data_IF_297902053713
#
_entry.id   IF_297902053713
#
_cell.length_a   1.000
_cell.length_b   1.000
_cell.length_c   1.000
_cell.angle_alpha   90.00
_cell.angle_beta   90.00
_cell.angle_gamma   90.00
#
_symmetry.space_group_name_H-M   'P 1'
#
loop_
_entity.id
_entity.type
_entity.pdbx_description
1 polymer ?
#
# COMPACT_ATOMS: atom_id res chain seq x y z
N UNK A 1 53.43 18.17 20.87
CA UNK A 1 51.82 18.49 20.18
C UNK A 1 51.48 17.69 19.21
N UNK A 2 50.87 16.50 19.33
CA UNK A 2 50.76 15.22 18.41
C UNK A 2 48.86 15.65 18.12
N UNK A 3 48.71 16.05 16.74
CA UNK A 3 47.49 15.97 16.11
C UNK A 3 46.91 14.40 15.84
N UNK A 4 45.90 14.03 17.26
CA UNK A 4 44.85 13.09 17.07
C UNK A 4 43.94 13.45 16.10
N UNK A 5 43.95 12.49 14.91
CA UNK A 5 43.62 12.38 13.43
C UNK A 5 42.54 11.66 13.80
N UNK A 6 41.00 11.80 14.12
CA UNK A 6 40.38 11.05 14.72
C UNK A 6 39.65 10.21 12.53
N UNK A 7 39.96 9.05 12.46
CA UNK A 7 39.37 8.42 11.37
C UNK A 7 37.82 9.07 10.97
N UNK A 8 37.79 9.63 9.81
CA UNK A 8 36.52 9.99 9.56
C UNK A 8 36.09 8.99 8.59
N UNK A 9 35.10 8.44 9.37
CA UNK A 9 34.35 7.38 9.46
C UNK A 9 33.57 7.77 7.83
N UNK A 10 33.80 7.51 6.39
CA UNK A 10 33.10 8.05 5.45
C UNK A 10 31.91 7.26 5.34
N UNK A 11 30.99 7.53 5.74
CA UNK A 11 29.43 7.38 5.17
C UNK A 11 29.34 6.48 4.19
N UNK A 12 28.92 5.45 4.16
CA UNK A 12 29.01 5.04 2.96
C UNK A 12 27.30 5.13 2.29
N UNK A 13 27.67 6.42 1.23
CA UNK A 13 26.59 6.63 0.69
C UNK A 13 25.75 5.71 -0.31
N UNK A 14 24.23 5.81 -0.67
CA UNK A 14 23.79 4.44 -1.49
C UNK A 14 23.95 5.16 -2.73
N UNK A 15 24.27 4.52 -3.98
CA UNK A 15 24.59 5.04 -5.15
C UNK A 15 23.24 5.59 -5.54
N UNK A 16 22.91 6.84 -5.75
CA UNK A 16 22.31 7.24 -6.89
C UNK A 16 22.16 6.83 -8.33
N UNK A 17 21.54 5.37 -8.83
CA UNK A 17 20.87 5.09 -10.06
C UNK A 17 19.65 5.44 -10.33
N UNK A 18 19.09 5.42 -10.34
CA UNK A 18 17.56 4.92 -10.49
C UNK A 18 17.28 6.18 -10.80
N UNK A 19 16.27 6.13 -12.37
CA UNK A 19 15.75 7.33 -12.95
C UNK A 19 14.40 7.45 -13.31
N UNK A 20 13.39 8.10 -13.91
CA UNK A 20 11.71 8.18 -13.53
C UNK A 20 11.24 6.62 -13.19
N UNK A 21 11.71 6.18 -15.18
CA UNK A 21 10.83 4.86 -15.68
C UNK A 21 11.09 3.58 -14.64
N UNK A 22 12.38 3.16 -14.05
CA UNK A 22 12.56 2.75 -12.71
C UNK A 22 11.46 2.74 -11.68
N UNK A 23 12.12 4.09 -11.07
CA UNK A 23 10.84 4.32 -10.21
C UNK A 23 9.39 3.98 -9.97
N UNK A 24 9.02 4.31 -11.65
CA UNK A 24 7.39 4.33 -11.71
C UNK A 24 7.21 2.82 -11.16
N UNK A 25 8.17 1.76 -12.15
CA UNK A 25 8.12 0.47 -12.46
C UNK A 25 8.14 -0.13 -10.70
N UNK A 26 8.98 0.46 -10.26
CA UNK A 26 9.13 -0.48 -8.99
C UNK A 26 7.87 0.53 -7.69
N UNK A 27 7.04 1.33 -8.20
CA UNK A 27 5.64 1.86 -7.85
C UNK A 27 4.57 0.97 -8.17
N UNK A 28 4.53 0.67 -9.51
CA UNK A 28 3.76 -0.13 -10.18
C UNK A 28 3.82 -1.62 -9.42
N UNK A 29 5.18 -1.76 -9.17
CA UNK A 29 5.35 -3.39 -8.74
C UNK A 29 4.75 -3.53 -7.10
N UNK A 30 4.98 -2.29 -5.99
CA UNK A 30 4.43 -2.12 -5.38
C UNK A 30 3.08 -2.03 -5.10
N UNK A 31 2.35 -1.36 -6.07
CA UNK A 31 0.79 -1.55 -6.28
C UNK A 31 0.13 -2.71 -6.37
N UNK A 32 0.86 -3.63 -7.39
CA UNK A 32 0.52 -5.25 -7.66
C UNK A 32 -0.84 -4.87 -8.39
N UNK A 33 -0.55 -4.38 -9.89
CA UNK A 33 -1.92 -4.44 -10.44
C UNK A 33 -3.08 -5.08 -10.74
N UNK A 34 -2.65 -6.87 -10.17
CA UNK A 34 -3.48 -7.79 -10.11
C UNK A 34 -4.53 -7.61 -9.13
N UNK A 35 -4.28 -6.76 -8.35
CA UNK A 35 -5.57 -6.97 -7.00
C UNK A 35 -6.32 -6.01 -7.47
N UNK A 36 -6.84 -5.78 -8.64
CA UNK A 36 -8.24 -5.59 -9.20
C UNK A 36 -9.07 -6.27 -9.26
N UNK A 37 -8.37 -7.88 -9.89
CA UNK A 37 -8.91 -9.14 -9.83
C UNK A 37 -9.61 -9.61 -8.46
N UNK A 38 -9.01 -9.54 -7.28
CA UNK A 38 -9.02 -9.83 -5.89
C UNK A 38 -10.40 -8.92 -5.44
N UNK A 39 -10.40 -8.07 -5.36
CA UNK A 39 -11.75 -6.72 -5.00
C UNK A 39 -12.75 -6.68 -5.41
N UNK A 40 -12.75 -7.07 -6.96
CA UNK A 40 -13.62 -6.77 -8.18
C UNK A 40 -14.80 -7.49 -7.71
N UNK A 41 -14.97 -8.66 -6.78
CA UNK A 41 -16.22 -9.37 -6.38
C UNK A 41 -17.09 -8.31 -5.47
N UNK A 42 -16.04 -8.12 -4.33
CA UNK A 42 -16.70 -7.48 -3.15
C UNK A 42 -17.10 -6.60 -3.23
N UNK A 43 -16.54 -5.30 -4.17
CA UNK A 43 -16.68 -4.22 -4.54
C UNK A 43 -18.03 -4.12 -5.77
N UNK A 44 -17.75 -5.04 -6.33
CA UNK A 44 -19.27 -5.18 -7.74
C UNK A 44 -20.82 -5.15 -6.73
N UNK A 45 -20.53 -6.10 -5.67
CA UNK A 45 -21.53 -6.92 -5.03
C UNK A 45 -21.92 -5.61 -3.88
N UNK A 46 -21.16 -4.51 -3.21
CA UNK A 46 -21.65 -3.85 -2.40
C UNK A 46 -21.95 -2.47 -3.32
N UNK A 47 -21.75 -1.86 -4.73
CA UNK A 47 -21.97 -0.70 -6.00
C UNK A 47 -23.01 -1.41 -6.23
N UNK A 48 -23.46 -2.67 -6.53
CA UNK A 48 -24.37 -2.88 -7.09
C UNK A 48 -23.67 -2.57 -9.27
N UNK A 49 -22.91 -2.86 -9.13
CA UNK A 49 -21.64 -3.55 -10.18
C UNK A 49 -21.23 -2.14 -10.92
N UNK A 50 -20.53 -1.02 -9.88
CA UNK A 50 -19.80 0.31 -10.09
C UNK A 50 -18.83 0.78 -10.07
N UNK A 51 -17.77 -0.52 -10.04
CA UNK A 51 -16.55 -0.71 -9.70
C UNK A 51 -15.69 0.60 -10.49
N UNK A 52 -15.78 0.70 -11.38
CA UNK A 52 -14.96 1.86 -12.47
C UNK A 52 -14.95 3.32 -11.60
N UNK A 53 -16.19 3.41 -11.67
CA UNK A 53 -16.71 4.84 -10.76
C UNK A 53 -16.00 4.81 -9.61
N UNK A 54 -15.96 3.38 -8.45
CA UNK A 54 -15.59 3.29 -7.21
C UNK A 54 -13.75 3.62 -7.54
N UNK A 55 -13.37 3.22 -8.51
CA UNK A 55 -11.79 3.24 -8.44
C UNK A 55 -11.50 4.52 -8.97
N UNK A 56 -12.54 5.37 -9.61
CA UNK A 56 -12.48 6.97 -9.99
C UNK A 56 -12.52 7.71 -8.54
N UNK A 57 -13.15 7.25 -8.48
CA UNK A 57 -13.55 8.15 -6.72
C UNK A 57 -11.98 7.71 -5.59
N UNK A 58 -11.39 6.69 -5.88
CA UNK A 58 -10.07 6.07 -5.57
C UNK A 58 -8.99 7.19 -5.64
N UNK A 59 -8.74 7.04 -6.54
CA UNK A 59 -7.62 7.61 -7.57
C UNK A 59 -7.99 9.05 -7.37
N UNK A 60 -8.84 9.94 -7.62
CA UNK A 60 -9.04 11.08 -6.97
C UNK A 60 -9.19 11.58 -5.91
N UNK A 61 -8.86 11.37 -4.96
CA UNK A 61 -8.19 11.16 -3.87
C UNK A 61 -6.94 10.70 -3.74
N UNK A 62 -6.44 9.32 -4.16
CA UNK A 62 -5.04 9.22 -4.25
C UNK A 62 -3.86 10.53 -5.11
N UNK A 63 -4.75 11.14 -5.73
CA UNK A 63 -4.18 12.08 -6.61
C UNK A 63 -4.06 13.27 -6.11
N UNK A 64 -4.78 13.42 -5.72
CA UNK A 64 -4.37 15.03 -4.04
C UNK A 64 -3.72 14.71 -3.52
N UNK A 65 -3.62 13.34 -2.61
CA UNK A 65 -2.35 12.64 -1.83
C UNK A 65 -0.96 13.11 -2.49
N UNK A 66 -1.22 12.20 -3.71
CA UNK A 66 0.39 12.19 -4.76
C UNK A 66 1.05 14.00 -4.82
N UNK A 67 -0.05 14.73 -4.85
CA UNK A 67 0.52 16.22 -5.55
C UNK A 67 1.46 16.41 -4.18
N UNK A 68 0.51 16.55 -3.25
CA UNK A 68 0.90 16.87 -1.85
C UNK A 68 2.26 16.24 -1.22
N UNK A 69 2.35 14.83 -1.50
CA UNK A 69 3.83 14.23 -1.06
C UNK A 69 4.73 14.66 -2.50
N UNK A 70 3.84 15.23 -3.66
CA UNK A 70 5.55 15.50 -4.26
C UNK A 70 5.82 16.53 -4.30
N UNK A 71 5.13 17.57 -3.38
CA UNK A 71 5.74 18.67 -2.70
C UNK A 71 6.39 18.83 -0.94
N UNK A 72 6.03 18.29 -0.71
CA UNK A 72 6.92 17.71 0.51
C UNK A 72 8.14 16.87 0.27
N UNK A 73 8.67 16.02 -0.37
CA UNK A 73 9.40 15.36 -1.42
C UNK A 73 10.66 16.93 -1.74
N UNK A 74 10.29 17.57 -2.34
CA UNK A 74 10.93 18.50 -2.82
C UNK A 74 11.71 19.68 -1.48
N UNK A 75 10.71 19.52 -0.28
CA UNK A 75 11.18 20.08 0.58
C UNK A 75 12.57 19.23 1.50
N UNK A 76 11.44 17.90 1.48
CA UNK A 76 12.05 16.81 2.63
C UNK A 76 12.91 15.77 1.85
N UNK A 77 13.92 15.80 0.99
CA UNK A 77 14.06 14.86 0.26
C UNK A 77 14.86 13.53 0.90
N UNK A 78 14.14 13.49 2.13
CA UNK A 78 14.65 11.86 3.33
C UNK A 78 13.71 10.52 2.92
N UNK A 79 14.20 9.43 3.36
CA UNK A 79 13.78 8.32 3.15
C UNK A 79 12.65 8.12 4.35
N UNK A 80 12.18 9.37 4.97
CA UNK A 80 11.36 9.15 5.90
C UNK A 80 9.62 9.23 5.79
N UNK A 81 9.20 9.68 4.38
CA UNK A 81 7.58 9.42 3.89
C UNK A 81 7.06 10.08 5.01
N UNK A 82 5.48 9.84 5.26
CA UNK A 82 4.34 11.04 5.68
C UNK A 82 4.73 10.74 7.76
N UNK A 83 5.67 9.92 8.46
CA UNK A 83 5.91 10.37 9.40
C UNK A 83 7.03 11.45 9.29
N UNK A 84 8.15 11.54 8.56
CA UNK A 84 8.81 12.47 8.92
C UNK A 84 8.20 14.06 8.68
N UNK A 85 7.38 14.12 7.33
CA UNK A 85 6.97 15.33 6.64
C UNK A 85 5.83 15.96 7.76
N UNK A 86 4.94 15.02 8.63
CA UNK A 86 4.40 15.09 9.88
C UNK A 86 5.18 16.10 11.17
N UNK A 87 6.27 15.33 10.93
CA UNK A 87 7.20 15.55 12.18
C UNK A 87 7.85 16.67 11.89
N UNK A 88 8.19 17.30 10.70
CA UNK A 88 9.27 18.26 10.15
C UNK A 88 7.73 19.40 10.01
N UNK A 89 6.99 19.00 9.69
CA UNK A 89 6.14 20.23 9.55
C UNK A 89 4.47 20.96 10.43
N UNK A 90 4.82 19.80 10.91
CA UNK A 90 3.47 20.22 11.88
C UNK A 90 4.18 19.78 13.79
N UNK A 91 4.19 18.92 14.08
CA UNK A 91 4.75 18.75 15.46
C UNK A 91 5.56 17.35 15.51
N UNK A 92 6.48 16.88 16.38
CA UNK A 92 6.90 15.71 16.83
C UNK A 92 6.01 14.80 17.44
N UNK A 93 5.27 15.06 18.57
CA UNK A 93 4.19 14.49 18.52
C UNK A 93 3.17 13.72 17.62
N UNK A 94 2.55 14.92 16.78
CA UNK A 94 1.59 14.24 15.37
C UNK A 94 2.63 13.50 14.71
N UNK A 95 3.46 13.46 14.26
CA UNK A 95 4.45 12.71 12.99
C UNK A 95 4.62 11.27 13.86
N UNK A 96 5.06 10.94 15.46
CA UNK A 96 5.12 9.89 15.49
C UNK A 96 3.90 9.04 15.92
N UNK A 97 2.36 9.78 15.75
CA UNK A 97 1.28 9.33 16.01
C UNK A 97 0.94 8.91 14.36
N UNK A 98 1.36 9.37 13.49
CA UNK A 98 1.49 9.02 12.18
C UNK A 98 2.28 8.13 11.92
N UNK A 99 3.62 8.14 12.10
CA UNK A 99 4.38 6.89 12.14
C UNK A 99 3.91 5.44 13.32
N UNK A 100 3.17 5.27 14.01
CA UNK A 100 2.57 4.14 14.53
C UNK A 100 1.43 3.73 13.76
N UNK A 101 0.28 4.91 13.53
CA UNK A 101 -0.62 4.38 12.64
C UNK A 101 -0.44 3.76 11.38
N UNK A 102 0.70 4.28 10.45
CA UNK A 102 1.42 3.37 9.69
C UNK A 102 1.73 2.24 9.72
N UNK A 103 2.26 2.41 10.92
CA UNK A 103 3.11 0.60 11.24
C UNK A 103 2.05 -0.42 11.22
N UNK A 104 0.08 0.17 11.17
CA UNK A 104 -0.78 -1.19 10.87
C UNK A 104 -0.37 -1.51 8.89
N UNK A 105 -0.48 -0.39 8.47
CA UNK A 105 -0.19 -0.86 6.84
C UNK A 105 1.17 -1.81 6.91
N UNK A 106 2.20 -1.31 7.58
CA UNK A 106 3.88 -2.17 7.24
C UNK A 106 3.54 -3.20 7.69
N UNK A 107 2.79 -3.58 9.10
CA UNK A 107 2.77 -5.01 9.74
C UNK A 107 1.95 -5.95 8.89
N UNK A 108 0.87 -5.63 8.74
CA UNK A 108 -0.30 -6.13 7.89
C UNK A 108 -0.14 -6.76 6.71
N UNK A 109 1.10 -5.49 5.68
CA UNK A 109 1.72 -6.05 4.42
C UNK A 109 1.95 -7.22 3.92
N UNK A 110 2.98 -8.18 4.64
CA UNK A 110 3.34 -9.53 4.61
C UNK A 110 1.71 -10.53 5.06
N UNK A 111 1.19 -10.13 5.87
CA UNK A 111 -0.57 -10.80 5.94
C UNK A 111 -1.15 -10.81 4.80
N UNK A 112 -1.46 -9.92 4.33
CA UNK A 112 -2.55 -9.71 3.02
C UNK A 112 -2.28 -10.83 1.97
N UNK A 113 -0.90 -10.54 1.52
CA UNK A 113 -0.01 -11.43 1.00
C UNK A 113 -0.31 -13.05 1.17
N UNK A 114 -0.03 -13.02 2.24
CA UNK A 114 -0.06 -14.75 2.62
C UNK A 114 -1.82 -15.33 2.20
N UNK A 115 -2.36 -14.25 2.92
CA UNK A 115 -4.23 -14.05 2.53
C UNK A 115 -4.70 -14.13 1.11
N UNK A 116 -4.33 -13.99 0.17
CA UNK A 116 -4.31 -13.86 -1.01
C UNK A 116 -3.61 -15.24 -1.44
N UNK A 117 -2.17 -15.29 -0.82
CA UNK A 117 -2.27 -17.11 -1.73
C UNK A 117 -2.66 -17.92 -0.87
N UNK A 118 -3.35 -17.79 0.36
CA UNK A 118 -4.66 -19.01 0.83
C UNK A 118 -5.71 -18.69 -0.13
N UNK A 119 -6.44 -18.23 -0.51
CA UNK A 119 -7.34 -17.89 -1.30
C UNK A 119 -7.13 -18.67 -2.69
N UNK A 120 -5.75 -18.17 -3.42
CA UNK A 120 -5.37 -18.62 -4.70
C UNK A 120 -5.03 -20.59 -4.39
N UNK A 121 -4.50 -21.03 -3.67
CA UNK A 121 -4.69 -22.29 -2.97
C UNK A 121 -6.34 -23.19 -2.82
N UNK A 122 -6.71 -21.98 -1.80
CA UNK A 122 -8.18 -23.00 -1.89
C UNK A 122 -8.48 -23.22 -3.31
N UNK A 123 -8.53 -22.46 -4.26
CA UNK A 123 -9.55 -22.21 -5.45
C UNK A 123 -8.29 -23.68 -6.23
N UNK A 124 -7.04 -24.12 -6.13
CA UNK A 124 -6.51 -24.64 -6.60
C UNK A 124 -6.69 -26.00 -6.13
N UNK A 125 -6.86 -26.37 -4.64
CA UNK A 125 -6.84 -27.77 -4.05
C UNK A 125 -7.60 -27.56 -3.00
N UNK A 126 -8.51 -27.45 -3.09
CA UNK A 126 -9.77 -27.22 -2.23
C UNK A 126 -9.90 -28.94 -1.09
N UNK A 127 -9.45 -29.45 -1.18
CA UNK A 127 -9.31 -30.84 -0.67
C UNK A 127 -7.88 -30.79 0.62
N UNK A 128 -7.27 -29.54 0.51
CA UNK A 128 -6.28 -29.27 2.05
C UNK A 128 -6.76 -28.26 2.68
N UNK A 129 -7.01 -28.27 4.59
CA UNK A 129 -7.06 -26.79 4.98
C UNK A 129 -6.61 -25.80 4.11
N UNK A 130 -7.25 -24.79 4.08
CA UNK A 130 -6.16 -23.62 3.69
C UNK A 130 -5.03 -23.24 4.92
N UNK A 131 -5.56 -23.66 6.63
CA UNK A 131 -4.91 -22.83 7.59
C UNK A 131 -3.35 -23.44 7.32
N UNK A 132 -3.48 -24.78 6.71
CA UNK A 132 -2.09 -25.32 6.35
C UNK A 132 -0.85 -24.59 5.27
N UNK A 133 -1.53 -24.03 4.49
CA UNK A 133 -0.93 -23.35 3.49
C UNK A 133 -0.53 -21.99 4.10
N UNK A 134 -1.29 -21.20 4.91
CA UNK A 134 -0.69 -20.26 5.71
C UNK A 134 0.17 -20.24 6.43
N UNK A 135 0.18 -21.55 7.13
CA UNK A 135 1.66 -21.97 7.93
C UNK A 135 2.58 -22.16 7.14
N UNK A 136 2.42 -22.82 6.21
CA UNK A 136 3.63 -23.47 5.51
C UNK A 136 4.33 -22.27 4.52
N UNK A 137 3.41 -21.24 4.27
CA UNK A 137 3.80 -19.91 3.82
C UNK A 137 4.60 -18.85 4.73
N UNK A 138 4.26 -18.70 5.85
CA UNK A 138 4.30 -17.99 7.20
C UNK A 138 5.56 -18.29 7.34
N UNK A 139 5.56 -19.97 7.50
CA UNK A 139 7.35 -20.82 7.75
C UNK A 139 8.17 -20.44 6.66
N UNK A 140 7.95 -20.63 5.22
CA UNK A 140 9.07 -20.56 4.38
C UNK A 140 8.95 -18.76 4.21
N UNK A 141 8.19 -17.89 4.04
CA UNK A 141 9.09 -16.71 4.46
C UNK A 141 9.66 -16.41 5.34
N UNK A 142 9.32 -16.60 6.74
CA UNK A 142 9.96 -16.02 8.15
C UNK A 142 11.62 -16.93 7.89
N UNK A 143 11.33 -17.89 7.79
CA UNK A 143 13.00 -18.99 7.24
C UNK A 143 13.78 -18.40 5.98
N UNK A 144 13.11 -17.53 5.14
CA UNK A 144 14.04 -17.53 3.83
C UNK A 144 14.47 -15.65 4.26
N UNK A 145 13.35 -14.90 5.22
CA UNK A 145 14.03 -13.54 5.95
C UNK A 145 14.94 -13.70 6.53
N UNK A 146 15.01 -14.74 7.42
CA UNK A 146 15.99 -14.89 8.64
C UNK A 146 17.48 -15.33 7.87
N UNK A 147 17.16 -15.84 6.68
CA UNK A 147 18.84 -16.01 6.21
C UNK A 147 19.59 -15.06 5.32
N UNK A 148 18.53 -14.13 4.81
CA UNK A 148 19.22 -12.25 4.37
C UNK A 148 19.32 -12.79 3.01
N UNK A 149 18.32 -13.51 2.01
CA UNK A 149 18.75 -13.31 0.45
C UNK A 149 18.43 -12.18 -0.03
N UNK A 150 19.61 -11.70 -1.01
CA UNK A 150 19.51 -10.70 -1.52
C UNK A 150 18.60 -10.22 -2.56
N UNK A 151 18.15 -9.47 -2.18
CA UNK A 151 16.35 -9.36 -3.12
C UNK A 151 17.13 -8.66 -4.67
N UNK A 152 16.79 -9.16 -5.79
CA UNK A 152 17.05 -8.74 -7.32
C UNK A 152 15.94 -7.30 -7.32
N UNK A 153 16.47 -6.34 -7.27
CA UNK A 153 15.73 -5.17 -8.08
C UNK A 153 14.89 -5.58 -9.33
N UNK A 154 16.26 -5.93 -10.00
CA UNK A 154 15.57 -6.11 -11.54
C UNK A 154 14.40 -6.91 -11.65
N UNK A 155 13.90 -8.03 -10.73
CA UNK A 155 13.05 -8.95 -10.81
C UNK A 155 11.83 -8.19 -10.73
N UNK A 156 11.48 -7.58 -9.74
CA UNK A 156 10.23 -6.46 -9.78
C UNK A 156 10.00 -6.05 -11.00
N UNK A 157 10.63 -5.33 -11.95
CA UNK A 157 10.22 -5.10 -13.36
C UNK A 157 9.67 -6.05 -14.23
N UNK A 158 10.36 -7.20 -14.38
CA UNK A 158 9.83 -8.10 -15.11
C UNK A 158 8.56 -8.56 -14.35
N UNK A 159 8.13 -9.07 -13.14
CA UNK A 159 6.88 -8.89 -12.88
C UNK A 159 6.18 -8.38 -13.14
N UNK A 160 6.14 -7.39 -12.88
CA UNK A 160 5.36 -5.71 -13.13
C UNK A 160 4.74 -6.29 -14.88
N UNK A 161 5.90 -6.22 -15.41
CA UNK A 161 5.48 -6.03 -17.41
C UNK A 161 4.91 -7.71 -17.16
N UNK A 162 5.00 -8.46 -16.88
CA UNK A 162 4.38 -10.01 -16.91
C UNK A 162 2.89 -9.88 -16.25
N UNK A 163 2.51 -9.28 -15.52
CA UNK A 163 1.45 -8.75 -14.61
C UNK A 163 0.12 -7.94 -16.00
N UNK A 164 0.69 -7.15 -16.22
CA UNK A 164 0.41 -6.26 -17.48
C UNK A 164 0.20 -6.83 -18.49
N UNK A 165 1.15 -7.51 -19.03
CA UNK A 165 0.64 -8.39 -20.08
C UNK A 165 -0.72 -9.32 -19.90
N UNK A 166 -0.53 -10.48 -18.63
CA UNK A 166 -1.49 -11.28 -18.08
C UNK A 166 -2.57 -10.45 -18.30
N UNK A 167 -2.62 -9.06 -17.73
CA UNK A 167 -4.14 -8.33 -17.44
C UNK A 167 -4.46 -7.58 -19.02
N UNK A 168 -3.58 -7.85 -19.79
CA UNK A 168 -4.36 -7.70 -21.39
C UNK A 168 -4.70 -8.55 -21.83
N UNK A 169 -3.55 -10.03 -21.48
CA UNK A 169 -4.34 -10.98 -22.20
C UNK A 169 -6.07 -11.13 -21.76
N UNK A 170 -5.93 -11.58 -20.13
CA UNK A 170 -7.58 -11.32 -19.80
C UNK A 170 -8.61 -10.70 -20.22
N UNK A 171 -8.20 -9.29 -20.25
CA UNK A 171 -9.30 -8.13 -21.19
C UNK A 171 -9.71 -8.26 -22.31
N UNK A 172 -8.16 -9.14 -23.47
CA UNK A 172 -8.56 -9.57 -24.24
C UNK A 172 -9.81 -10.33 -24.65
N UNK A 173 -9.90 -11.32 -23.62
CA UNK A 173 -10.64 -12.53 -23.35
C UNK A 173 -12.25 -12.20 -23.18
N UNK A 174 -11.57 -11.03 -22.27
CA UNK A 174 -13.25 -10.87 -21.43
C UNK A 174 -13.77 -9.61 -22.36
N UNK A 175 -12.92 -9.07 -23.61
CA UNK A 175 -13.40 -8.27 -24.72
C UNK A 175 -14.61 -8.90 -25.57
N UNK A 176 -13.64 -9.60 -25.87
CA UNK A 176 -13.59 -11.37 -26.87
C UNK A 176 -15.16 -11.74 -26.36
N UNK A 177 -15.60 -12.04 -24.99
CA UNK A 177 -16.77 -12.61 -24.63
C UNK A 177 -17.88 -12.10 -24.98
N UNK A 178 -17.42 -10.41 -24.36
CA UNK A 178 -18.69 -9.60 -24.56
C UNK A 178 -19.27 -9.39 -25.81
N UNK A 179 -18.01 -9.66 -26.53
CA UNK A 179 -18.29 -9.30 -27.97
C UNK A 179 -19.05 -10.66 -28.70
N UNK A 180 -18.69 -11.84 -28.41
CA UNK A 180 -19.89 -13.41 -28.56
C UNK A 180 -21.12 -12.71 -28.06
N UNK A 181 -21.76 -12.06 -27.04
CA UNK A 181 -22.67 -12.02 -26.74
C UNK A 181 -22.94 -12.72 -24.69
N UNK A 182 -22.00 -12.63 -24.66
CA UNK A 182 -21.42 -12.87 -22.77
C UNK A 182 -21.70 -11.40 -22.06
N UNK A 183 -22.21 -11.34 -20.95
CA UNK A 183 -22.57 -10.62 -19.86
C UNK A 183 -23.29 -9.38 -20.48
N UNK A 184 -23.30 -7.95 -20.66
CA UNK A 184 -23.70 -6.83 -21.19
C UNK A 184 -24.03 -6.92 -22.58
N UNK A 185 -23.47 -7.87 -23.62
CA UNK A 185 -23.61 -8.20 -25.33
C UNK A 185 -23.20 -6.83 -25.36
N UNK A 186 -22.58 -6.03 -25.03
CA UNK A 186 -22.37 -4.51 -25.46
C UNK A 186 -20.88 -4.26 -25.10
N UNK A 187 -20.31 -3.33 -26.01
CA UNK A 187 -18.75 -2.82 -25.38
C UNK A 187 -18.73 -1.89 -25.08
N UNK A 188 -20.06 -0.53 -25.41
CA UNK A 188 -20.28 0.58 -24.81
C UNK A 188 -21.81 0.49 -24.62
N UNK A 189 -21.14 0.75 -22.79
CA UNK A 189 -22.36 1.24 -21.55
C UNK A 189 -22.00 2.33 -20.18
N UNK A 190 -22.56 2.61 -19.98
CA UNK A 190 -22.86 3.77 -19.39
C UNK A 190 -22.85 2.90 -17.43
N UNK A 191 -23.68 1.76 -17.90
CA UNK A 191 -23.85 1.07 -16.60
C UNK A 191 -22.95 0.88 -15.50
N UNK A 192 -21.86 0.45 -16.30
CA UNK A 192 -20.80 0.60 -15.21
C UNK A 192 -20.30 1.72 -14.28
N UNK A 193 -20.53 3.04 -15.12
CA UNK A 193 -19.79 4.16 -14.42
C UNK A 193 -20.95 4.84 -13.29
N UNK A 194 -22.27 4.53 -14.25
CA UNK A 194 -23.64 5.41 -13.80
C UNK A 194 -24.61 4.52 -13.89
N UNK A 195 -25.67 4.05 -13.14
CA UNK A 195 -26.88 3.95 -13.74
C UNK A 195 -28.25 4.40 -12.31
N UNK A 196 -29.30 4.19 -12.32
CA UNK A 196 -30.60 4.72 -11.42
C UNK A 196 -30.09 3.79 -10.41
N UNK A 197 -30.14 3.04 -9.98
CA UNK A 197 -29.54 2.54 -9.08
C UNK A 197 -28.05 2.56 -8.43
N UNK A 198 -27.38 3.72 -8.58
CA UNK A 198 -26.53 4.03 -7.78
C UNK A 198 -26.47 4.75 -6.83
N UNK A 199 -25.84 3.93 -5.76
CA UNK A 199 -25.61 5.42 -5.03
C UNK A 199 -24.15 5.10 -4.09
N UNK A 200 -24.25 6.90 -3.44
CA UNK A 200 -22.77 7.24 -3.58
C UNK A 200 -22.16 6.58 -1.98
N UNK A 201 -22.94 6.79 -1.31
CA UNK A 201 -22.56 5.76 -0.20
C UNK A 201 -21.87 4.36 0.09
N UNK A 202 -22.33 3.68 -0.39
CA UNK A 202 -21.51 2.46 -0.97
C UNK A 202 -20.42 2.55 -1.75
N UNK A 203 -20.43 3.23 -2.71
CA UNK A 203 -19.15 3.76 -3.61
C UNK A 203 -18.25 4.64 -2.69
N UNK A 204 -18.49 5.02 -2.02
CA UNK A 204 -17.29 5.53 -1.10
C UNK A 204 -16.81 4.85 -0.22
N UNK A 205 -17.63 3.73 0.63
CA UNK A 205 -16.96 2.31 0.93
C UNK A 205 -16.45 1.78 0.47
N UNK A 206 -16.86 1.31 -1.02
CA UNK A 206 -16.32 0.50 -2.27
C UNK A 206 -14.59 0.97 -2.05
N UNK A 207 -14.93 1.93 -2.34
CA UNK A 207 -13.32 3.56 -2.90
C UNK A 207 -12.93 3.21 -1.44
N UNK A 208 -13.16 3.27 0.09
CA UNK A 208 -11.93 2.78 0.92
C UNK A 208 -11.57 1.40 0.77
N UNK A 209 -12.45 0.33 0.41
CA UNK A 209 -11.72 -1.04 0.00
C UNK A 209 -10.33 -0.72 -0.91
N UNK A 210 -10.71 -0.58 -2.03
CA UNK A 210 -10.38 0.01 -3.60
C UNK A 210 -8.86 0.87 -3.24
N UNK A 211 -8.81 1.16 -2.14
CA UNK A 211 -7.21 2.47 -1.27
C UNK A 211 -6.19 1.25 -1.27
N UNK A 212 -6.70 0.03 -1.21
CA UNK A 212 -5.57 -1.33 -0.95
C UNK A 212 -5.07 -1.20 -2.43
N UNK A 213 -5.43 -1.21 -3.25
CA UNK A 213 -4.82 -1.16 -4.32
C UNK A 213 -3.99 -0.10 -5.12
N UNK A 214 -3.97 0.68 -4.29
CA UNK A 214 -3.37 1.87 -4.65
C UNK A 214 -1.93 2.09 -3.58
N UNK A 215 -1.99 1.29 -2.40
CA UNK A 215 -0.87 0.96 -1.28
C UNK A 215 0.76 0.87 -2.00
N UNK A 216 1.22 1.38 -1.97
CA UNK A 216 2.52 1.50 -2.44
C UNK A 216 3.03 2.42 -2.92
N UNK A 217 2.00 3.27 -3.82
CA UNK A 217 2.82 4.36 -4.69
C UNK A 217 3.47 5.55 -3.12
N UNK A 218 3.51 5.96 -2.50
CA UNK A 218 3.78 6.55 -1.68
C UNK A 218 5.11 5.75 -1.22
N UNK A 219 5.41 4.65 -1.00
CA UNK A 219 6.61 3.95 -0.52
C UNK A 219 7.96 4.40 -1.51
N UNK A 220 7.64 4.82 -2.77
CA UNK A 220 8.24 5.74 -3.76
C UNK A 220 8.79 6.71 -2.88
N UNK A 221 8.87 7.61 -2.58
CA UNK A 221 9.42 8.60 -1.65
C UNK A 221 10.29 8.33 -0.64
N UNK A 222 10.67 6.48 -0.71
CA UNK A 222 11.58 5.85 0.30
C UNK A 222 12.93 5.81 -0.62
N UNK A 223 12.30 5.92 -2.09
CA UNK A 223 14.04 5.91 -3.27
C UNK A 223 14.56 7.10 -2.92
N UNK A 224 13.76 8.19 -2.21
CA UNK A 224 15.05 9.46 -2.90
C UNK A 224 16.19 9.28 -2.57
N UNK A 225 16.92 8.67 -1.47
CA UNK A 225 18.64 8.41 -1.60
C UNK A 225 18.93 7.89 -2.72
N UNK A 226 18.29 6.64 -3.26
CA UNK A 226 18.68 6.17 -4.48
C UNK A 226 18.65 6.73 -6.00
N UNK A 227 17.80 7.89 -5.94
CA UNK A 227 17.17 8.22 -7.34
C UNK A 227 18.16 9.31 -7.74
N UNK A 228 18.16 9.53 -8.90
CA UNK A 228 19.01 11.22 -9.43
C UNK A 228 17.67 11.83 -9.68
N UNK A 229 18.28 13.38 -9.48
CA UNK A 229 17.27 14.21 -9.16
C UNK A 229 16.15 13.73 -8.30
N UNK A 230 16.16 13.44 -7.15
CA UNK A 230 14.77 13.06 -6.46
C UNK A 230 14.04 13.93 -6.17
N UNK A 231 14.01 15.12 -6.39
CA UNK A 231 13.29 16.50 -5.95
C UNK A 231 12.67 16.76 -7.15
N UNK A 232 13.12 16.03 -8.65
CA UNK A 232 12.44 16.45 -9.55
C UNK A 232 11.67 14.79 -9.97
N UNK A 233 12.11 13.58 -10.25
CA UNK A 233 12.23 12.28 -10.46
C UNK A 233 11.04 12.02 -9.62
N UNK A 234 11.16 11.82 -8.46
CA UNK A 234 10.27 10.90 -7.43
C UNK A 234 8.81 11.50 -7.03
N UNK A 235 8.34 13.12 -7.16
CA UNK A 235 7.32 13.75 -7.29
C UNK A 235 6.52 13.18 -8.50
N UNK A 236 7.40 13.36 -9.83
CA UNK A 236 6.84 12.68 -10.98
C UNK A 236 6.39 11.04 -11.25
N UNK A 237 7.52 10.51 -10.56
CA UNK A 237 6.89 9.08 -10.38
C UNK A 237 6.12 8.78 -9.17
N UNK A 238 5.87 9.54 -8.24
CA UNK A 238 4.20 9.02 -7.52
C UNK A 238 3.39 9.67 -8.22
N UNK A 239 3.14 10.83 -8.81
CA UNK A 239 1.90 10.98 -10.00
C UNK A 239 1.72 9.98 -10.80
N UNK A 240 2.90 9.63 -11.16
CA UNK A 240 2.68 8.84 -12.87
C UNK A 240 2.36 7.55 -12.11
N UNK A 241 2.93 6.91 -11.14
CA UNK A 241 2.80 5.23 -10.97
C UNK A 241 1.31 5.49 -10.25
N UNK A 242 0.27 6.57 -9.77
CA UNK A 242 -1.13 6.61 -8.85
C UNK A 242 -1.85 6.72 -10.41
N UNK A 243 -1.44 7.64 -11.19
CA UNK A 243 -1.95 7.77 -12.45
C UNK A 243 -2.06 6.45 -13.31
N UNK A 244 -0.98 5.84 -14.07
CA UNK A 244 -1.46 4.70 -14.78
C UNK A 244 -1.49 3.71 -13.88
N UNK A 245 -1.20 3.60 -12.68
CA UNK A 245 -2.15 2.31 -12.19
C UNK A 245 -3.96 2.50 -11.64
N UNK A 246 -4.61 3.50 -11.71
CA UNK A 246 -5.61 4.19 -11.19
C UNK A 246 -6.18 3.95 -13.20
N UNK A 247 -5.33 4.27 -13.89
CA UNK A 247 -6.22 4.32 -14.96
C UNK A 247 -6.42 2.62 -15.82
N UNK A 248 -5.23 1.79 -15.48
CA UNK A 248 -5.09 -0.14 -15.59
C UNK A 248 -6.38 -0.63 -14.87
N UNK A 249 -6.36 0.12 -13.48
CA UNK A 249 -7.94 -0.49 -12.70
C UNK A 249 -9.00 0.13 -13.27
N UNK A 250 -9.76 1.34 -13.34
CA UNK A 250 -10.47 1.76 -14.26
C UNK A 250 -11.10 0.73 -15.84
N UNK A 251 -9.92 0.96 -16.68
CA UNK A 251 -10.13 0.46 -17.54
C UNK A 251 -9.88 -0.76 -17.67
N UNK A 252 -9.72 -1.67 -16.53
CA UNK A 252 -9.86 -3.38 -16.73
C UNK A 252 -11.22 -3.30 -16.24
N UNK A 253 -11.77 -2.89 -14.61
CA UNK A 253 -12.49 -3.15 -14.16
C UNK A 253 -13.83 -2.64 -15.12
N UNK A 254 -13.97 -1.75 -16.58
CA UNK A 254 -14.94 -1.02 -17.02
C UNK A 254 -15.37 -2.95 -18.08
N UNK A 255 -14.52 -3.28 -18.14
CA UNK A 255 -14.50 -4.70 -19.25
C UNK A 255 -15.08 -5.30 -18.45
N UNK A 256 -14.83 -6.05 -17.40
CA UNK A 256 -14.98 -6.88 -16.39
C UNK A 256 -16.24 -6.66 -15.99
N UNK A 257 -16.93 -5.45 -15.64
CA UNK A 257 -18.05 -4.97 -15.28
C UNK A 257 -18.94 -5.08 -15.85
N UNK A 258 -18.84 -5.16 -17.90
CA UNK A 258 -19.05 -5.42 -18.89
C UNK A 258 -19.21 -6.94 -19.22
N UNK A 259 -18.48 -7.45 -18.40
CA UNK A 259 -18.71 -9.17 -18.76
C UNK A 259 -19.67 -9.70 -17.29
N UNK A 260 -19.22 -9.54 -16.46
CA UNK A 260 -19.68 -9.52 -15.32
C UNK A 260 -20.85 -8.59 -14.93
N UNK A 261 -22.33 -8.07 -15.16
CA UNK A 261 -23.10 -7.09 -14.68
C UNK A 261 -23.48 -7.18 -13.56
N UNK A 262 -23.55 -8.25 -12.53
CA UNK A 262 -23.66 -8.17 -11.65
C UNK A 262 -22.99 -9.64 -10.77
N UNK A 263 -22.85 -9.72 -9.65
CA UNK A 263 -22.47 -10.89 -8.83
C UNK A 263 -22.69 -12.29 -9.00
N UNK A 264 -23.98 -12.40 -9.62
CA UNK A 264 -24.79 -13.59 -9.15
C UNK A 264 -24.22 -14.79 -9.90
N UNK A 265 -23.27 -14.54 -10.22
CA UNK A 265 -22.20 -15.74 -11.26
C UNK A 265 -21.19 -16.09 -10.12
N UNK A 266 -20.36 -15.65 -9.43
CA UNK A 266 -19.95 -15.37 -8.25
C UNK A 266 -19.97 -16.40 -7.03
N UNK A 267 -19.73 -17.80 -6.93
CA UNK A 267 -19.84 -18.26 -5.53
C UNK A 267 -19.40 -17.59 -4.49
N UNK A 268 -18.53 -17.61 -4.33
CA UNK A 268 -17.54 -16.52 -3.32
C UNK A 268 -16.98 -15.16 -3.71
N UNK A 269 -17.88 -13.95 -3.51
CA UNK A 269 -17.06 -12.73 -4.06
C UNK A 269 -16.00 -12.37 -3.15
N UNK A 270 -15.48 -12.95 -2.15
CA UNK A 270 -14.03 -12.93 -1.88
C UNK A 270 -12.82 -13.34 -2.53
N UNK A 271 -13.12 -14.18 -3.44
CA UNK A 271 -12.35 -14.89 -4.29
C UNK A 271 -12.41 -14.88 -5.59
N UNK A 272 -13.02 -13.66 -5.80
CA UNK A 272 -13.25 -12.97 -7.33
C UNK A 272 -12.17 -13.47 -8.27
N UNK A 273 -10.99 -13.10 -7.73
CA UNK A 273 -9.86 -13.66 -8.78
C UNK A 273 -9.90 -15.29 -9.37
N UNK A 274 -10.05 -15.78 -8.20
CA UNK A 274 -9.98 -17.27 -9.21
C UNK A 274 -10.87 -17.64 -9.72
N UNK A 275 -12.49 -16.99 -9.59
CA UNK A 275 -13.37 -17.01 -10.55
C UNK A 275 -13.35 -16.68 -11.67
N UNK A 276 -12.76 -15.02 -11.75
CA UNK A 276 -12.68 -14.42 -13.16
C UNK A 276 -11.95 -15.26 -13.97
N UNK A 277 -10.76 -16.11 -13.44
CA UNK A 277 -10.01 -16.75 -14.35
C UNK A 277 -10.31 -18.06 -14.92
N UNK A 278 -11.29 -18.61 -14.13
CA UNK A 278 -12.43 -19.84 -14.46
C UNK A 278 -13.28 -19.48 -15.64
N UNK A 279 -13.82 -18.39 -15.27
CA UNK A 279 -15.43 -18.11 -16.46
C UNK A 279 -14.79 -17.54 -17.50
N UNK A 280 -13.34 -16.65 -17.73
CA UNK A 280 -12.90 -16.15 -19.04
C UNK A 280 -12.39 -17.02 -19.65
N UNK A 281 -11.88 -17.96 -19.17
CA UNK A 281 -10.44 -18.77 -20.02
C UNK A 281 -10.60 -20.28 -19.47
N UNK A 282 -11.10 -21.20 -18.44
CA UNK A 282 -11.35 -22.09 -18.57
C UNK A 282 -10.28 -22.70 -17.16
N UNK A 283 -10.45 -23.77 -16.64
CA UNK A 283 -9.55 -24.35 -15.58
C UNK A 283 -8.24 -24.28 -15.82
N UNK A 284 -7.64 -24.62 -16.85
CA UNK A 284 -6.29 -24.72 -17.58
C UNK A 284 -5.33 -23.45 -17.06
N UNK A 285 -6.66 -22.27 -17.86
CA UNK A 285 -5.73 -20.67 -17.65
C UNK A 285 -5.59 -20.76 -15.98
N UNK A 286 -6.78 -21.01 -15.43
CA UNK A 286 -6.96 -20.48 -13.68
C UNK A 286 -5.55 -21.33 -13.07
N UNK A 287 -5.58 -22.23 -13.57
CA UNK A 287 -4.35 -22.73 -12.86
C UNK A 287 -3.26 -22.23 -12.69
N UNK A 288 -2.74 -21.85 -14.33
CA UNK A 288 -1.52 -21.28 -14.44
C UNK A 288 -2.22 -19.39 -14.20
N UNK A 289 -2.52 -18.93 -13.91
CA UNK A 289 -2.56 -17.42 -14.13
C UNK A 289 -2.71 -17.37 -12.09
N UNK A 290 -3.65 -18.30 -11.61
CA UNK A 290 -3.18 -18.41 -10.28
C UNK A 290 -1.49 -18.65 -9.63
N UNK A 291 -1.07 -19.88 -10.19
CA UNK A 291 0.41 -19.65 -9.76
C UNK A 291 1.27 -18.83 -9.90
N UNK A 292 0.72 -17.83 -11.33
CA UNK A 292 2.00 -16.95 -11.43
C UNK A 292 1.38 -15.80 -10.10
N UNK A 293 0.15 -15.77 -9.93
CA UNK A 293 -0.40 -14.85 -8.66
C UNK A 293 0.08 -14.59 -7.55
N UNK A 294 0.61 -16.67 -7.26
CA UNK A 294 0.65 -16.64 -5.84
C UNK A 294 2.37 -16.42 -6.01
N UNK A 295 3.49 -16.80 -7.14
CA UNK A 295 4.56 -16.23 -7.32
C UNK A 295 4.41 -14.90 -6.76
N UNK A 296 3.93 -13.70 -7.42
CA UNK A 296 3.66 -12.32 -7.16
C UNK A 296 3.68 -11.82 -5.77
N UNK A 297 2.60 -12.74 -5.21
CA UNK A 297 1.72 -12.02 -4.03
C UNK A 297 3.16 -12.52 -2.73
N UNK A 298 3.69 -13.99 -3.06
CA UNK A 298 4.94 -14.01 -1.97
C UNK A 298 6.05 -13.19 -1.98
N UNK A 299 6.58 -13.10 -3.84
CA UNK A 299 7.63 -12.06 -3.59
C UNK A 299 7.31 -10.69 -2.93
N UNK A 300 6.47 -10.13 -3.17
CA UNK A 300 5.94 -9.07 -2.79
C UNK A 300 5.63 -9.01 -1.03
N UNK A 301 4.90 -10.11 -0.77
CA UNK A 301 4.83 -10.84 0.60
C UNK A 301 6.51 -10.49 1.65
N UNK A 302 7.63 -10.89 0.71
CA UNK A 302 8.89 -11.44 1.09
C UNK A 302 9.48 -10.25 1.22
N UNK A 303 9.14 -8.98 0.30
CA UNK A 303 9.70 -7.94 0.82
C UNK A 303 9.27 -6.99 1.67
N UNK A 304 7.84 -6.75 1.35
CA UNK A 304 7.19 -6.32 2.79
C UNK A 304 7.83 -6.98 4.48
N UNK A 305 7.74 -8.12 4.34
CA UNK A 305 8.26 -8.67 5.58
C UNK A 305 9.49 -8.18 6.08
N UNK A 306 10.42 -8.39 5.28
CA UNK A 306 11.83 -7.74 5.16
C UNK A 306 11.89 -6.46 5.49
N UNK A 307 11.35 -5.68 4.92
CA UNK A 307 10.93 -3.82 4.77
C UNK A 307 10.92 -3.51 6.69
N UNK A 308 9.25 -4.27 6.80
CA UNK A 308 9.02 -3.91 7.87
C UNK A 308 9.34 -4.09 9.10
N UNK A 309 10.22 -5.54 9.18
CA UNK A 309 11.48 -5.77 10.25
C UNK A 309 12.33 -5.23 10.38
N UNK A 310 12.94 -4.64 9.51
CA UNK A 310 13.67 -3.37 9.43
C UNK A 310 13.73 -2.11 10.37
N UNK A 311 12.48 -1.71 9.47
CA UNK A 311 12.19 -0.55 10.24
C UNK A 311 11.72 -0.31 12.02
N UNK A 312 10.96 -1.47 12.04
CA UNK A 312 11.24 -2.03 13.49
C UNK A 312 12.43 -2.73 14.12
N UNK A 313 13.40 -2.56 13.61
CA UNK A 313 15.11 -2.63 13.85
C UNK A 313 15.26 -1.37 14.34
N UNK A 314 15.14 -0.14 13.19
CA UNK A 314 15.49 1.18 13.56
C UNK A 314 14.88 1.58 14.44
N UNK A 315 13.51 1.39 14.29
CA UNK A 315 12.85 2.28 15.60
C UNK A 315 13.46 1.62 16.81
N UNK A 316 14.11 0.00 17.19
CA UNK A 316 14.34 -0.36 18.58
C UNK A 316 15.84 0.31 18.86
N UNK A 317 16.71 0.58 17.65
CA UNK A 317 18.23 1.13 17.67
C UNK A 317 17.68 2.45 17.89
N UNK A 318 17.21 3.04 17.65
CA UNK A 318 17.04 4.71 17.45
C UNK A 318 16.25 5.04 19.35
N UNK A 319 15.46 3.72 19.62
CA UNK A 319 15.65 4.13 21.33
C UNK A 319 13.86 4.41 21.53
N UNK A 320 13.03 4.43 19.91
CA UNK A 320 11.60 4.69 20.15
C UNK A 320 10.68 2.98 20.33
N UNK A 321 11.53 1.82 20.40
CA UNK A 321 11.03 0.97 21.18
C UNK A 321 11.98 -0.10 21.78
N UNK A 322 11.78 -0.80 22.61
CA UNK A 322 12.65 -1.77 23.56
C UNK A 322 13.63 -2.06 22.78
N UNK A 323 15.11 -1.98 23.34
CA UNK A 323 16.18 -1.94 22.73
C UNK A 323 16.62 -3.54 22.55
N UNK A 324 16.21 -4.12 23.59
CA UNK A 324 16.59 -5.35 23.68
C UNK A 324 15.95 -6.29 23.00
N UNK A 325 15.21 -6.41 22.48
CA UNK A 325 14.06 -7.14 21.65
C UNK A 325 14.12 -6.20 20.04
N UNK A 326 13.67 -5.43 20.16
CA UNK A 326 13.46 -4.88 18.41
C UNK A 326 14.87 -4.40 18.20
N UNK A 327 16.17 -3.85 18.59
CA UNK A 327 17.62 -3.44 17.64
C UNK A 327 18.35 -5.15 18.25
N UNK A 328 17.35 -6.27 18.25
CA UNK A 328 18.39 -7.08 18.18
C UNK A 328 18.69 -7.48 16.84
N UNK A 329 19.87 -7.97 16.70
CA UNK A 329 20.54 -8.37 15.14
C UNK A 329 21.15 -10.18 15.45
N UNK A 330 20.93 -11.38 15.08
CA UNK A 330 21.32 -12.09 15.29
C UNK A 330 22.93 -12.34 14.49
N UNK A 331 23.84 -13.06 15.41
CA UNK A 331 25.15 -12.91 15.33
C UNK A 331 25.47 -13.72 14.08
N UNK A 332 25.10 -14.29 13.50
CA UNK A 332 25.34 -15.23 12.49
C UNK A 332 24.32 -15.22 10.90
N UNK A 333 23.55 -14.63 11.21
CA UNK A 333 22.44 -14.34 10.16
C UNK A 333 23.15 -12.88 9.62
N UNK A 334 22.91 -11.87 10.78
CA UNK A 334 23.30 -10.40 10.58
C UNK A 334 22.13 -9.71 10.27
N UNK A 335 20.66 -10.55 10.81
CA UNK A 335 19.50 -9.69 10.59
C UNK A 335 18.22 -9.86 12.03
N UNK A 336 17.53 -8.97 11.64
CA UNK A 336 16.70 -8.23 13.02
C UNK A 336 15.93 -9.92 13.33
N UNK A 337 16.09 -10.63 13.65
CA UNK A 337 15.42 -11.88 13.26
C UNK A 337 14.15 -11.99 14.77
N UNK A 338 14.47 -11.50 15.50
CA UNK A 338 13.16 -11.20 16.65
C UNK A 338 12.15 -10.09 16.11
N UNK A 339 12.60 -8.77 15.45
CA UNK A 339 11.48 -8.52 14.22
C UNK A 339 10.70 -9.42 13.49
N UNK A 340 11.52 -10.72 12.75
CA UNK A 340 11.03 -11.37 11.60
C UNK A 340 10.10 -12.38 12.14
N UNK A 341 10.83 -12.84 12.86
CA UNK A 341 9.36 -13.75 14.06
C UNK A 341 8.55 -12.99 14.32
N UNK A 342 8.21 -12.09 14.43
CA UNK A 342 6.91 -11.24 15.31
C UNK A 342 6.31 -11.33 14.22
N UNK A 343 6.48 -10.56 12.82
CA UNK A 343 6.10 -10.57 11.81
C UNK A 343 5.48 -11.35 11.12
N UNK A 344 6.02 -12.65 11.30
CA UNK A 344 6.11 -14.24 10.97
C UNK A 344 4.40 -14.36 11.84
N UNK A 345 4.70 -14.34 12.89
CA UNK A 345 3.52 -14.61 13.80
C UNK A 345 2.20 -13.79 13.67
N UNK A 346 2.56 -12.47 13.51
CA UNK A 346 1.16 -11.72 13.04
C UNK A 346 0.38 -11.97 11.52
N UNK A 347 1.42 -12.39 10.39
CA UNK A 347 1.06 -12.69 9.02
C UNK A 347 0.18 -14.05 9.74
N UNK A 348 0.37 -15.00 10.76
CA UNK A 348 -0.71 -16.40 11.03
C UNK A 348 -1.84 -15.49 11.13
N UNK A 349 -2.10 -14.18 11.36
CA UNK A 349 -3.74 -14.21 11.36
C UNK A 349 -4.96 -14.22 10.13
N UNK A 350 -3.60 -14.10 9.21
CA UNK A 350 -4.19 -14.46 7.30
C UNK A 350 -5.12 -16.09 7.77
N UNK A 351 -4.90 -16.44 8.79
CA UNK A 351 -6.18 -17.66 8.85
C UNK A 351 -7.61 -17.27 9.41
N UNK A 352 -7.53 -16.54 10.16
CA UNK A 352 -8.56 -16.33 10.24
C UNK A 352 -9.18 -14.75 9.96
N UNK A 353 -8.59 -13.98 9.38
CA UNK A 353 -9.18 -12.95 8.71
C UNK A 353 -9.72 -13.33 7.43
N UNK A 354 -10.34 -12.72 6.70
CA UNK A 354 -10.96 -12.34 5.52
C UNK A 354 -10.49 -11.19 4.74
N UNK A 355 -10.67 -10.79 3.44
CA UNK A 355 -10.17 -9.84 2.24
C UNK A 355 -10.55 -8.29 3.18
N UNK A 356 -11.89 -7.92 3.42
CA UNK A 356 -12.16 -7.00 3.75
C UNK A 356 -11.69 -6.25 5.07
N UNK A 357 -11.90 -7.39 6.10
CA UNK A 357 -11.43 -6.87 7.69
C UNK A 357 -10.13 -6.22 7.37
N UNK A 358 -9.02 -7.58 6.31
CA UNK A 358 -7.22 -7.35 6.40
C UNK A 358 -7.46 -5.81 5.50
N UNK A 359 -7.71 -5.57 4.12
CA UNK A 359 -7.76 -4.38 3.46
C UNK A 359 -8.03 -2.52 4.37
N UNK A 360 -9.33 -3.25 5.11
CA UNK A 360 -9.54 -2.33 6.09
C UNK A 360 -8.60 -1.52 7.15
N UNK A 361 -7.69 -3.06 7.39
CA UNK A 361 -6.88 -2.81 8.96
C UNK A 361 -5.16 -1.47 7.89
N UNK A 362 -5.38 -2.20 6.64
CA UNK A 362 -4.17 -1.32 6.19
C UNK A 362 -4.67 -0.45 5.68
N UNK A 363 -5.70 0.08 5.35
CA UNK A 363 -5.83 1.49 5.06
C UNK A 363 -6.18 2.28 6.00
N UNK A 364 -7.13 2.27 7.29
CA UNK A 364 -6.89 2.45 8.29
C UNK A 364 -5.53 2.90 8.23
N UNK A 365 -4.27 2.45 8.54
CA UNK A 365 -2.73 3.17 8.41
C UNK A 365 -2.36 4.10 7.67
N UNK A 366 -2.66 3.67 6.18
CA UNK A 366 -2.42 4.52 5.10
C UNK A 366 -3.55 5.85 4.92
N UNK A 367 -4.75 5.57 5.24
CA UNK A 367 -5.52 6.81 5.29
C UNK A 367 -5.11 8.07 6.22
N UNK A 368 -4.48 7.26 7.69
CA UNK A 368 -4.31 8.71 8.79
C UNK A 368 -3.22 9.12 8.09
N UNK A 369 -2.04 8.81 7.18
CA UNK A 369 -1.05 9.04 6.80
C UNK A 369 -1.05 9.92 5.59
N UNK A 370 -2.11 9.66 4.53
CA UNK A 370 -2.54 10.69 3.76
C UNK A 370 -3.05 11.65 4.18
N UNK A 371 -3.89 11.70 4.59
CA UNK A 371 -4.91 12.95 5.73
C UNK A 371 -3.30 13.88 6.44
N UNK A 372 -2.49 13.15 6.95
CA UNK A 372 -1.56 14.24 7.74
C UNK A 372 -0.58 14.36 6.63
N UNK A 373 -0.50 14.13 5.45
CA UNK A 373 0.61 14.61 4.55
C UNK A 373 -0.01 15.44 3.90
N UNK A 374 -1.32 15.67 4.00
CA UNK A 374 -1.72 16.52 2.95
C UNK A 374 -2.19 18.23 3.82
N UNK A 375 -2.14 17.75 5.28
CA UNK A 375 -1.92 18.62 6.01
C UNK A 375 -1.13 19.14 6.66
N UNK A 376 -0.08 18.08 6.88
CA UNK A 376 1.46 19.22 6.64
C UNK A 376 1.80 19.94 5.02
N UNK A 377 1.49 19.57 3.76
CA UNK A 377 1.15 20.85 3.00
C UNK A 377 1.03 22.30 3.28
N UNK A 378 -0.38 22.14 4.18
CA UNK A 378 -0.65 23.03 4.43
C UNK A 378 0.01 24.26 5.53
N UNK A 379 0.62 23.54 6.49
CA UNK A 379 1.12 23.40 7.81
C UNK A 379 2.27 24.26 7.72
N UNK A 380 3.00 23.35 6.47
CA UNK A 380 4.69 23.85 5.99
C UNK A 380 4.78 25.00 4.83
N UNK A 381 4.13 24.95 3.74
CA UNK A 381 4.04 26.18 2.79
C UNK A 381 2.95 27.24 3.31
N UNK A 382 1.46 26.77 3.90
CA UNK A 382 0.87 28.29 3.61
C UNK A 382 0.68 28.90 5.03
N UNK A 383 1.02 27.84 6.17
CA UNK A 383 0.83 28.70 7.60
C UNK A 383 2.40 29.41 8.02
N UNK A 384 3.99 28.22 8.34
CA UNK A 384 4.90 28.55 8.38
C UNK A 384 5.58 29.13 7.14
N UNK A 385 5.78 28.84 6.14
CA UNK A 385 6.26 29.64 5.06
C UNK A 385 5.93 31.17 4.45
N UNK A 386 4.38 31.49 4.97
CA UNK A 386 3.31 32.25 4.76
C UNK A 386 3.49 32.61 2.99
N UNK A 387 3.32 31.34 2.54
CA UNK A 387 3.34 31.03 0.93
C UNK A 387 1.89 31.26 0.89
N UNK A 388 1.14 32.47 1.22
CA UNK A 388 -0.34 32.84 1.02
C UNK A 388 -0.72 33.97 0.00
N UNK A 389 0.46 34.79 -0.57
CA UNK A 389 0.11 36.09 -1.84
C UNK A 389 -0.26 36.36 -2.74
N UNK A 390 -0.67 34.88 -3.20
CA UNK A 390 -0.97 34.64 -4.45
C UNK A 390 -2.19 34.09 -4.96
N UNK A 391 -2.94 33.75 -5.41
CA UNK A 391 -4.35 33.04 -5.83
C UNK A 391 -3.43 31.38 -6.01
N UNK A 392 -2.35 31.48 -6.93
CA UNK A 392 -1.89 30.50 -7.28
C UNK A 392 -1.02 29.78 -6.13
N UNK A 393 -1.07 30.14 -4.65
CA UNK A 393 -0.29 29.92 -3.79
C UNK A 393 -1.60 29.26 -2.81
N UNK A 394 -2.65 30.08 -2.67
CA UNK A 394 -4.34 29.80 -2.51
C UNK A 394 -4.42 28.15 -2.74
N UNK A 395 -4.32 28.24 -3.84
CA UNK A 395 -4.72 26.99 -4.70
C UNK A 395 -3.76 25.71 -4.67
N UNK A 396 -2.54 26.41 -4.73
CA UNK A 396 -1.39 24.69 -4.87
C UNK A 396 -1.09 24.84 -3.22
N UNK A 397 -1.35 25.46 -1.80
CA UNK A 397 -0.99 24.98 -0.73
C UNK A 397 -1.82 24.98 0.29
N UNK A 398 -3.21 25.20 0.04
CA UNK A 398 -4.29 25.48 0.60
C UNK A 398 -5.56 24.47 0.08
N UNK A 399 -5.68 25.10 -1.22
CA UNK A 399 -6.77 24.27 -1.87
C UNK A 399 -7.07 22.92 -2.23
N UNK A 400 -5.62 22.54 -3.15
CA UNK A 400 -5.22 21.35 -3.29
C UNK A 400 -4.98 20.18 -2.40
N UNK A 401 -4.61 20.46 -1.39
CA UNK A 401 -4.35 19.36 0.22
C UNK A 401 -5.19 19.43 0.97
N UNK A 402 -6.40 20.90 0.76
CA UNK A 402 -7.89 20.37 1.55
C UNK A 402 -8.56 19.92 0.89
N UNK A 403 -8.87 19.99 -0.37
CA UNK A 403 -9.16 18.34 -1.38
C UNK A 403 -8.96 17.59 -1.10
N UNK A 404 -7.55 17.05 -0.96
CA UNK A 404 -6.89 16.01 -0.55
C UNK A 404 -7.08 15.54 0.88
N UNK A 405 -7.68 16.00 1.87
CA UNK A 405 -7.78 15.48 3.02
C UNK A 405 -9.00 15.18 3.36
N UNK A 406 -10.20 16.06 2.46
CA UNK A 406 -11.32 16.15 2.81
C UNK A 406 -12.00 14.63 2.11
N UNK A 407 -11.35 14.55 1.00
CA UNK A 407 -11.65 13.00 0.21
C UNK A 407 -10.83 11.83 0.98
N UNK A 408 -9.36 12.04 1.43
CA UNK A 408 -9.20 11.08 2.51
C UNK A 408 -9.73 11.17 3.49
N UNK A 409 -9.99 11.98 4.27
CA UNK A 409 -11.13 12.06 4.89
C UNK A 409 -12.53 10.90 5.09
N UNK A 410 -13.22 11.42 4.15
CA UNK A 410 -14.36 11.18 3.72
C UNK A 410 -14.51 9.29 3.53
N UNK A 411 -13.46 9.02 2.97
CA UNK A 411 -13.42 7.76 2.75
C UNK A 411 -12.55 7.10 4.27
N UNK A 412 -11.78 7.29 5.12
CA UNK A 412 -11.44 7.40 6.58
C UNK A 412 -13.07 7.03 7.59
N UNK A 413 -13.89 7.79 7.31
CA UNK A 413 -15.53 8.18 7.77
C UNK A 413 -16.35 6.71 7.46
N UNK A 414 -15.61 6.00 6.37
CA UNK A 414 -16.73 4.98 6.08
C UNK A 414 -15.59 3.79 5.66
N UNK A 415 -14.53 4.08 6.53
CA UNK A 415 -14.39 2.64 6.75
C UNK A 415 -14.94 1.30 7.69
N UNK A 416 -14.54 0.43 7.33
CA UNK A 416 -15.52 -0.76 7.99
C UNK A 416 -15.04 -0.32 9.88
N UNK A 417 -16.72 -0.74 10.04
CA UNK A 417 -16.74 -0.44 11.52
C UNK A 417 -15.52 -1.14 12.67
N UNK A 418 -15.39 -2.76 12.59
CA UNK A 418 -14.98 -3.26 13.08
C UNK A 418 -12.98 -2.92 12.91
N UNK A 419 -12.80 -2.37 11.77
CA UNK A 419 -11.62 -2.37 11.22
C UNK A 419 -11.30 -0.98 12.01
N UNK A 420 -12.63 0.06 11.92
CA UNK A 420 -12.11 1.69 12.60
C UNK A 420 -11.79 1.22 14.16
N UNK A 421 -12.54 0.87 14.70
CA UNK A 421 -12.45 0.32 16.10
C UNK A 421 -11.17 -0.24 16.64
N UNK A 422 -10.47 -1.09 15.74
CA UNK A 422 -9.64 -1.58 15.94
C UNK A 422 -8.13 -0.83 15.91
N UNK A 423 -8.45 0.12 14.50
CA UNK A 423 -7.44 1.27 13.94
C UNK A 423 -7.48 2.03 15.24
N UNK A 424 -8.79 3.02 15.72
CA UNK A 424 -8.30 3.46 17.05
C UNK A 424 -8.17 2.89 18.77
N UNK A 425 -8.05 1.64 18.65
CA UNK A 425 -7.35 0.94 19.90
C UNK A 425 -6.09 0.93 19.65
N UNK A 426 -5.64 0.94 18.16
CA UNK A 426 -3.99 0.98 18.22
C UNK A 426 -3.30 2.55 18.37
N UNK A 427 -4.53 3.46 18.17
CA UNK A 427 -4.25 4.78 17.73
C UNK A 427 -3.97 5.07 19.40
N UNK A 428 -4.92 4.50 20.08
CA UNK A 428 -4.83 4.91 21.87
C UNK A 428 -3.71 3.89 22.31
N UNK A 429 -3.66 2.79 22.21
CA UNK A 429 -2.01 2.36 22.21
C UNK A 429 -1.21 2.97 22.26
N UNK A 430 -0.41 3.66 20.95
CA UNK A 430 0.58 4.47 20.64
C UNK A 430 0.38 5.44 21.54
N UNK A 431 -0.39 6.67 21.94
CA UNK A 431 -0.91 7.59 22.84
C UNK A 431 -0.50 6.97 24.11
N UNK A 432 -0.70 6.18 24.60
CA UNK A 432 -0.22 6.01 26.18
C UNK A 432 1.10 5.33 25.93
N UNK A 433 1.70 4.41 24.98
CA UNK A 433 2.70 4.69 24.89
C UNK A 433 3.65 5.56 24.45
N UNK A 434 3.30 6.58 23.52
CA UNK A 434 3.99 8.07 23.62
C UNK A 434 4.04 8.71 25.32
N UNK A 435 3.14 8.40 26.08
CA UNK A 435 3.19 8.91 27.08
C UNK A 435 4.07 8.60 28.34
N UNK A 436 4.06 7.43 27.94
CA UNK A 436 4.82 6.43 29.01
C UNK A 436 6.21 6.85 28.08
N UNK A 437 6.97 6.89 27.41
CA UNK A 437 8.05 7.00 26.38
C UNK A 437 8.65 8.37 27.26
N UNK A 438 7.55 9.23 26.71
CA UNK A 438 8.25 10.51 27.39
C UNK A 438 7.64 11.42 28.39
N UNK A 439 7.46 10.27 29.36
CA UNK A 439 6.86 10.73 30.72
C UNK A 439 5.70 11.89 31.18
N UNK A 440 4.91 11.68 30.42
CA UNK A 440 3.78 12.11 30.32
C UNK A 440 3.86 13.66 29.72
N UNK A 441 4.81 13.55 28.70
CA UNK A 441 5.24 14.67 27.80
C UNK A 441 6.16 15.31 27.90
N UNK A 442 6.72 15.19 29.61
CA UNK A 442 8.30 15.74 30.02
C UNK A 442 8.99 15.83 29.43
N UNK A 443 9.77 14.38 28.83
CA UNK A 443 11.12 14.46 27.88
C UNK A 443 10.25 14.83 26.79
N UNK A 444 11.64 14.88 25.85
CA UNK A 444 11.47 15.35 24.40
C UNK A 444 11.05 13.61 23.43
N UNK A 445 10.02 13.86 22.59
CA UNK A 445 9.38 12.89 21.62
C UNK A 445 10.63 12.23 21.25
N UNK A 446 10.69 11.00 21.05
CA UNK A 446 11.43 10.04 20.30
C UNK A 446 11.53 10.74 18.70
N UNK A 447 12.77 11.32 18.37
CA UNK A 447 12.92 11.36 17.09
C UNK A 447 13.41 10.48 16.12
N UNK A 448 13.20 9.85 14.77
CA UNK A 448 14.19 9.61 13.97
C UNK A 448 15.17 10.47 13.63
N UNK A 449 15.94 10.22 14.18
CA UNK A 449 17.43 10.97 13.29
C UNK A 449 17.60 10.46 12.18
N UNK A 450 17.28 11.69 10.89
CA UNK A 450 17.96 11.16 9.82
C UNK A 450 19.28 10.80 9.77
N UNK A 451 19.39 9.55 9.22
CA UNK A 451 20.82 9.23 9.18
C UNK A 451 21.21 9.76 7.84
N UNK A 452 22.14 11.20 8.31
CA UNK A 452 22.55 12.45 7.48
C UNK A 452 23.65 11.43 7.03
#
# INVERSE_FOLDING_TARGET
MSHNVTPNTSRVELRKTLTLVPVVMMGLAYMQPMTLFDTFGIVSGLTDGHVPTVYAFALIAILFTALSYGKLVRRYPSAGSAYTYAQKSISPTVGFMVGWSSLLDYLFAPMINILLAKIYFEALVPSIPSWMFVVALVAFMTAFNLRSLKSVANVNTVIVVLQVVLIAVILGMVVYGVFEGEGAGTLASTRPFWSGDAHVIPMITGATILCFSFTGFDGISNLSEETKDAERVIPRAIFLTALIGGMIFIFATYFLQLYFPDISRFKDPDASQPEIMLYVAGKAFQVGALIFSTITVLASGMAAHAGVARLMYVMGRDGVFPKSFFGYVHPKWRTPAMNIILVGAIALLAINFDLVMATALINFGALVAFTFVNLSVISQFWIREKRNKTLKDHFQYLFLPMCGALTVGALWVNLEESSMVLGLIWAAIGLIYLACVTKSFRNPVPQYEDVA
#
